data_IF_569953392755
#
_entry.id   IF_569953392755
#
_cell.length_a   1.000
_cell.length_b   1.000
_cell.length_c   1.000
_cell.angle_alpha   90.00
_cell.angle_beta   90.00
_cell.angle_gamma   90.00
#
_symmetry.space_group_name_H-M   'P 1'
#
loop_
_entity.id
_entity.type
_entity.pdbx_description
1 polymer ?
#
# COMPACT_ATOMS: atom_id res chain seq x y z
N UNK A 1 28.88 -18.45 -42.44
CA UNK A 1 27.86 -18.96 -41.65
C UNK A 1 27.88 -18.42 -40.43
N UNK A 2 26.90 -17.61 -40.53
CA UNK A 2 26.38 -16.55 -39.16
C UNK A 2 25.15 -17.19 -38.51
N UNK A 3 25.86 -17.69 -37.28
CA UNK A 3 24.91 -18.45 -36.21
C UNK A 3 23.99 -17.40 -35.94
N UNK A 4 22.90 -16.32 -36.09
CA UNK A 4 22.03 -15.23 -35.18
C UNK A 4 20.97 -16.56 -34.55
N UNK A 5 21.91 -16.55 -33.10
CA UNK A 5 20.93 -17.05 -32.21
C UNK A 5 19.59 -16.01 -31.91
N UNK A 6 18.61 -16.57 -32.74
CA UNK A 6 17.21 -16.13 -32.64
C UNK A 6 16.05 -17.11 -31.10
N UNK A 7 16.75 -16.45 -30.26
CA UNK A 7 15.64 -16.56 -28.81
C UNK A 7 14.84 -15.42 -28.64
N UNK A 8 13.57 -16.06 -28.33
CA UNK A 8 12.97 -14.44 -27.99
C UNK A 8 13.43 -14.10 -26.83
N UNK A 9 14.33 -12.96 -26.34
CA UNK A 9 14.40 -12.63 -24.66
C UNK A 9 12.71 -12.70 -24.27
N UNK A 10 12.36 -13.30 -23.14
CA UNK A 10 11.21 -13.01 -22.51
C UNK A 10 11.62 -11.63 -22.03
N UNK A 11 10.96 -10.17 -21.88
CA UNK A 11 11.10 -9.10 -20.73
C UNK A 11 10.22 -9.71 -19.83
N UNK A 12 10.49 -9.93 -18.93
CA UNK A 12 9.92 -10.58 -17.25
C UNK A 12 9.69 -8.91 -16.98
N UNK A 13 8.35 -8.09 -17.26
CA UNK A 13 7.76 -7.35 -16.91
C UNK A 13 7.64 -7.67 -15.37
N UNK A 14 8.39 -6.74 -14.61
CA UNK A 14 7.91 -7.01 -13.02
C UNK A 14 6.26 -6.34 -12.95
N UNK A 15 5.52 -7.21 -12.89
CA UNK A 15 4.27 -7.03 -12.30
C UNK A 15 3.90 -6.84 -10.96
N UNK A 16 3.74 -5.58 -10.43
CA UNK A 16 4.10 -5.60 -8.75
C UNK A 16 2.55 -6.28 -8.37
N UNK A 17 3.38 -7.45 -8.00
CA UNK A 17 1.93 -8.06 -6.88
C UNK A 17 1.43 -7.55 -5.61
N UNK A 18 0.86 -6.56 -5.90
CA UNK A 18 0.35 -5.24 -4.94
C UNK A 18 -0.32 -5.94 -3.24
N UNK A 19 -0.16 -7.53 -3.71
CA UNK A 19 -0.97 -8.53 -2.80
C UNK A 19 -0.22 -9.35 -1.86
N UNK A 20 1.38 -9.32 -2.34
CA UNK A 20 2.23 -9.67 -1.71
C UNK A 20 3.26 -8.93 -0.76
N UNK A 21 3.33 -8.86 0.71
CA UNK A 21 3.85 -7.76 1.33
C UNK A 21 5.74 -8.53 1.21
N UNK A 22 6.61 -7.96 0.67
CA UNK A 22 8.24 -8.34 0.40
C UNK A 22 8.53 -7.64 1.91
N UNK A 23 9.37 -8.40 2.82
CA UNK A 23 10.43 -7.58 3.84
C UNK A 23 11.05 -6.89 3.81
N UNK A 24 11.30 -6.08 2.54
CA UNK A 24 11.42 -4.49 1.86
C UNK A 24 10.69 -3.45 1.54
N UNK A 25 9.19 -3.66 1.99
CA UNK A 25 8.00 -3.15 1.68
C UNK A 25 7.87 -2.35 2.81
N UNK A 26 8.78 -1.13 3.38
CA UNK A 26 8.88 0.18 4.72
C UNK A 26 8.26 0.96 3.90
N UNK A 27 7.70 1.99 5.18
CA UNK A 27 7.47 3.21 4.44
C UNK A 27 8.54 4.25 5.28
N UNK A 28 8.75 5.48 4.60
CA UNK A 28 7.47 6.20 3.69
C UNK A 28 8.07 5.69 2.11
N UNK A 29 8.66 4.92 1.70
CA UNK A 29 8.59 4.42 0.35
C UNK A 29 7.32 4.18 -0.15
N UNK A 30 7.09 2.94 0.81
CA UNK A 30 5.85 2.29 0.37
C UNK A 30 4.49 2.48 1.69
N UNK A 31 3.35 2.21 1.29
CA UNK A 31 2.24 2.57 2.22
C UNK A 31 1.47 1.28 1.51
N UNK A 32 0.64 1.44 2.69
CA UNK A 32 -0.66 0.15 2.32
C UNK A 32 -1.89 1.15 1.90
N UNK A 33 -2.70 0.93 1.47
CA UNK A 33 -4.32 1.14 1.27
C UNK A 33 -5.39 0.43 1.46
N UNK A 34 -6.17 0.45 2.21
CA UNK A 34 -7.34 -0.11 1.50
C UNK A 34 -7.63 -0.41 -0.01
N UNK A 35 -8.77 -1.57 -0.03
CA UNK A 35 -9.09 -2.49 -1.23
C UNK A 35 -9.54 -1.59 -2.38
N UNK A 36 -10.63 -0.78 -1.14
CA UNK A 36 -11.88 0.35 -1.81
C UNK A 36 -10.21 1.21 -2.71
N UNK A 37 -9.82 1.76 -2.26
CA UNK A 37 -8.50 3.31 -2.59
C UNK A 37 -7.83 2.06 -3.66
N UNK A 38 -7.17 1.42 -3.50
CA UNK A 38 -6.23 0.64 -4.67
C UNK A 38 -6.96 0.23 -5.93
N UNK A 39 -8.65 -0.15 -5.83
CA UNK A 39 -9.31 -0.37 -7.11
C UNK A 39 -9.84 1.17 -7.21
N UNK A 40 -9.96 2.06 -7.07
CA UNK A 40 -10.03 3.45 -7.24
C UNK A 40 -9.14 3.84 -8.18
N UNK A 41 -7.89 3.68 -7.79
CA UNK A 41 -6.79 4.38 -8.19
C UNK A 41 -6.21 3.37 -9.54
N UNK A 42 -6.85 1.89 -9.58
CA UNK A 42 -6.86 1.28 -10.88
C UNK A 42 -5.42 0.34 -10.36
N UNK A 43 -4.68 0.30 -9.05
CA UNK A 43 -3.75 -0.46 -9.00
C UNK A 43 -4.22 -2.06 -8.67
N UNK A 44 -5.39 -2.41 -8.32
CA UNK A 44 -6.01 -3.65 -8.34
C UNK A 44 -6.96 -3.58 -9.16
N UNK A 45 -7.20 -4.90 -9.87
CA UNK A 45 -8.42 -5.10 -10.35
C UNK A 45 -10.08 -4.97 -9.62
N UNK A 46 -10.93 -4.46 -9.84
CA UNK A 46 -11.75 -4.85 -8.63
C UNK A 46 -13.21 -3.90 -9.48
N UNK A 47 -14.46 -4.17 -8.39
CA UNK A 47 -15.72 -3.12 -8.60
C UNK A 47 -15.99 -3.10 -7.51
N UNK A 48 -16.69 -2.05 -7.17
CA UNK A 48 -17.46 -1.69 -5.56
C UNK A 48 -19.11 -1.75 -5.92
N UNK A 49 -19.64 -2.60 -5.01
CA UNK A 49 -21.21 -2.58 -5.62
C UNK A 49 -22.01 -1.34 -4.69
N UNK A 50 -22.61 -0.76 -5.93
CA UNK A 50 -23.57 0.47 -6.04
C UNK A 50 -22.80 2.02 -5.42
N UNK A 51 -21.77 1.59 -5.54
CA UNK A 51 -20.46 2.41 -5.84
C UNK A 51 -19.10 2.73 -6.32
N UNK A 52 -18.76 3.65 -7.20
CA UNK A 52 -17.29 3.68 -7.65
C UNK A 52 -15.90 4.40 -6.76
N UNK A 53 -16.47 4.84 -5.68
CA UNK A 53 -15.46 5.13 -4.53
C UNK A 53 -16.20 5.58 -3.30
N UNK A 54 -15.10 5.39 -2.36
CA UNK A 54 -15.32 5.69 -0.82
C UNK A 54 -15.23 7.63 -0.40
N UNK A 55 -14.62 8.04 -1.66
CA UNK A 55 -14.28 9.44 -1.30
C UNK A 55 -12.70 9.89 -0.93
N UNK A 56 -12.61 8.24 0.13
CA UNK A 56 -11.06 8.44 1.16
C UNK A 56 -10.55 7.70 0.48
N UNK A 57 -9.16 8.35 0.51
CA UNK A 57 -7.74 7.45 0.16
C UNK A 57 -7.51 7.09 1.75
N UNK A 58 -7.14 6.07 2.00
CA UNK A 58 -7.04 5.82 3.51
C UNK A 58 -5.46 4.82 2.82
N UNK A 59 -4.75 5.58 3.64
CA UNK A 59 -3.25 4.54 3.89
C UNK A 59 -2.97 4.26 5.03
N UNK A 60 -2.15 3.03 5.00
CA UNK A 60 -1.51 2.83 6.67
C UNK A 60 0.05 2.49 5.57
N UNK A 61 1.23 3.03 6.86
CA UNK A 61 2.60 2.76 7.28
C UNK A 61 2.73 1.64 7.54
N UNK A 62 3.57 1.19 6.71
CA UNK A 62 3.70 -0.22 7.27
C UNK A 62 5.49 -0.71 7.22
N UNK A 63 5.66 -2.12 8.65
CA UNK A 63 7.16 -2.16 8.81
C UNK A 63 6.83 -3.37 8.70
N UNK A 64 7.77 -3.92 8.24
CA UNK A 64 8.07 -5.49 8.30
C UNK A 64 8.01 -6.18 9.78
N UNK A 65 8.36 -5.68 10.86
CA UNK A 65 8.50 -5.88 11.69
C UNK A 65 7.05 -5.67 12.22
N UNK A 66 6.35 -4.71 12.12
CA UNK A 66 4.97 -4.73 12.57
C UNK A 66 4.77 -3.84 13.75
N UNK A 67 3.27 -3.83 14.28
CA UNK A 67 3.22 -2.79 15.89
C UNK A 67 3.78 -3.72 17.20
N UNK A 68 4.90 -2.32 17.46
CA UNK A 68 5.58 -3.45 18.88
C UNK A 68 4.40 -3.05 20.14
N UNK A 69 3.26 -2.71 19.78
CA UNK A 69 2.14 -2.64 20.84
C UNK A 69 1.54 -3.83 21.08
N UNK A 70 0.74 -3.84 22.37
CA UNK A 70 -0.28 -5.40 23.15
C UNK A 70 -1.33 -5.01 23.28
N UNK A 71 -2.11 -4.35 22.64
CA UNK A 71 -3.14 -3.82 22.65
C UNK A 71 -4.32 -4.93 22.78
N UNK A 72 -4.90 -5.57 23.82
CA UNK A 72 -5.39 -6.32 24.09
C UNK A 72 -6.94 -6.49 23.11
N UNK A 73 -7.51 -5.69 22.38
CA UNK A 73 -8.63 -5.66 21.42
C UNK A 73 -7.93 -5.56 20.44
N UNK A 74 -6.48 -5.24 19.81
CA UNK A 74 -6.03 -5.39 18.22
C UNK A 74 -5.89 -6.43 18.22
N UNK A 75 -5.78 -6.68 16.55
CA UNK A 75 -5.64 -7.80 15.62
C UNK A 75 -4.04 -7.54 15.19
N UNK A 76 -3.55 -6.98 15.23
CA UNK A 76 -2.14 -6.08 15.32
C UNK A 76 -1.27 -6.33 16.35
N UNK A 77 -1.62 -6.54 17.21
CA UNK A 77 -1.40 -7.05 18.94
C UNK A 77 0.16 -7.88 18.85
N UNK A 78 1.28 -7.30 18.72
CA UNK A 78 2.69 -7.98 19.29
C UNK A 78 2.33 -9.38 19.22
N UNK A 79 1.85 -9.79 20.85
CA UNK A 79 1.88 -10.87 21.22
C UNK A 79 1.07 -12.07 20.61
N UNK A 80 0.07 -11.64 19.60
CA UNK A 80 -0.50 -12.95 18.88
C UNK A 80 1.07 -13.60 18.08
N UNK A 81 1.70 -13.75 18.32
CA UNK A 81 2.92 -13.12 17.53
C UNK A 81 3.61 -14.94 16.95
N UNK A 82 3.46 -16.16 17.49
CA UNK A 82 4.51 -17.33 18.05
C UNK A 82 4.13 -17.96 16.83
N UNK A 83 3.44 -17.83 15.74
CA UNK A 83 3.12 -18.89 14.40
C UNK A 83 3.13 -18.43 12.96
N UNK A 84 2.95 -17.20 12.70
CA UNK A 84 2.68 -16.23 11.65
C UNK A 84 3.54 -15.45 11.20
N UNK A 85 3.88 -15.38 9.96
CA UNK A 85 4.17 -13.97 9.11
C UNK A 85 3.43 -12.85 9.53
N UNK A 86 3.93 -11.69 9.59
CA UNK A 86 3.19 -10.36 9.87
C UNK A 86 2.40 -9.95 8.46
N UNK A 87 2.79 -10.30 7.34
CA UNK A 87 1.71 -10.14 6.28
C UNK A 87 0.63 -10.52 6.10
N UNK A 88 0.33 -11.64 7.25
CA UNK A 88 -0.60 -12.35 6.77
C UNK A 88 -1.35 -11.84 9.14
N UNK A 89 -0.95 -11.21 9.38
CA UNK A 89 -1.32 -10.55 10.45
C UNK A 89 -2.42 -9.48 10.02
N UNK A 90 -3.34 -9.55 9.75
CA UNK A 90 -4.41 -8.08 9.58
C UNK A 90 -5.76 -8.56 10.67
N UNK A 91 -6.50 -8.09 11.06
CA UNK A 91 -7.70 -7.87 12.09
C UNK A 91 -7.93 -8.04 10.50
N UNK A 92 -7.90 -7.12 9.77
CA UNK A 92 -8.78 -6.57 8.79
C UNK A 92 -8.76 -7.70 7.52
N UNK A 93 -10.11 -8.76 7.69
CA UNK A 93 -10.32 -9.35 6.61
C UNK A 93 -10.38 -9.55 5.24
N UNK A 94 -9.79 -8.03 4.82
CA UNK A 94 -9.79 -7.47 3.29
C UNK A 94 -8.27 -7.17 3.32
N UNK A 95 -8.08 -7.55 2.22
CA UNK A 95 -6.59 -7.25 1.57
C UNK A 95 -6.04 -5.56 2.47
N UNK A 96 -5.20 -5.55 1.96
CA UNK A 96 -4.10 -3.77 2.57
C UNK A 96 -3.33 -4.40 1.19
N UNK A 97 -3.56 -3.89 -0.44
CA UNK A 97 -2.77 -3.92 -1.39
C UNK A 97 -1.46 -2.55 -0.90
N UNK A 98 0.10 -2.97 -0.94
CA UNK A 98 0.89 -1.97 -0.76
C UNK A 98 1.83 -1.67 -2.10
N UNK A 99 1.76 -0.30 -2.13
CA UNK A 99 2.39 0.00 -3.54
C UNK A 99 3.14 1.29 -3.04
N UNK A 100 4.48 1.62 -3.90
CA UNK A 100 4.96 2.81 -3.73
C UNK A 100 4.49 3.73 -3.58
N UNK A 101 4.75 4.81 -2.70
CA UNK A 101 3.98 6.01 -2.40
C UNK A 101 3.87 6.87 -3.67
N UNK A 102 5.11 7.29 -4.57
CA UNK A 102 5.47 7.37 -5.87
C UNK A 102 4.17 7.76 -6.46
N UNK A 103 3.69 5.97 -6.83
CA UNK A 103 2.66 5.60 -7.97
C UNK A 103 1.72 5.93 -7.48
N UNK A 104 1.63 5.71 -5.75
CA UNK A 104 0.13 6.51 -5.68
C UNK A 104 -0.22 7.94 -5.89
N UNK A 105 0.77 8.94 -5.58
CA UNK A 105 0.47 10.20 -5.96
C UNK A 105 0.70 10.34 -7.17
N UNK A 106 1.26 9.42 -8.63
CA UNK A 106 1.12 9.77 -9.77
C UNK A 106 -0.17 9.48 -10.36
N UNK A 107 -0.92 8.47 -9.67
CA UNK A 107 -1.91 7.81 -10.23
C UNK A 107 -3.20 9.06 -9.80
N UNK A 108 -3.25 9.85 -8.33
CA UNK A 108 -3.98 11.00 -8.38
C UNK A 108 -3.52 12.27 -9.14
N UNK A 109 -2.64 12.30 -9.71
CA UNK A 109 -2.00 13.64 -10.15
C UNK A 109 -2.77 13.01 -11.88
N UNK A 110 -3.22 12.07 -12.04
CA UNK A 110 -3.35 11.90 -13.80
C UNK A 110 -4.80 11.97 -13.53
N UNK A 111 -5.28 12.05 -12.48
CA UNK A 111 -6.61 11.58 -12.27
C UNK A 111 -7.42 10.33 -12.06
N UNK A 112 -6.80 9.61 -11.98
CA UNK A 112 -7.65 7.89 -11.56
C UNK A 112 -8.72 7.82 -10.99
N UNK A 113 -8.90 9.05 -9.86
CA UNK A 113 -9.61 8.54 -9.14
C UNK A 113 -11.15 9.29 -9.65
N UNK A 114 -10.64 9.68 -10.72
CA UNK A 114 -11.51 11.11 -11.33
C UNK A 114 -12.23 11.87 -10.02
N UNK A 115 -11.45 12.75 -9.92
CA UNK A 115 -11.64 13.57 -8.62
C UNK A 115 -12.80 13.21 -7.43
N UNK A 116 -12.81 11.80 -7.16
CA UNK A 116 -13.33 11.72 -6.17
C UNK A 116 -12.86 11.76 -5.11
N UNK A 117 -11.58 11.67 -4.53
CA UNK A 117 -11.18 11.43 -3.06
C UNK A 117 -11.49 12.92 -2.49
N UNK A 118 -12.17 13.35 -1.77
CA UNK A 118 -12.07 14.11 -0.82
C UNK A 118 -11.23 14.48 0.16
N UNK A 119 -10.40 13.35 0.51
CA UNK A 119 -9.91 13.42 2.08
C UNK A 119 -8.73 12.24 2.24
N UNK A 120 -7.87 12.68 2.47
CA UNK A 120 -7.26 11.59 2.67
C UNK A 120 -6.78 11.18 4.58
N UNK A 121 -6.54 9.78 4.59
CA UNK A 121 -6.22 9.43 5.80
C UNK A 121 -5.15 8.82 5.91
N UNK A 122 -4.06 9.25 6.90
CA UNK A 122 -2.68 8.22 7.43
C UNK A 122 -2.77 7.44 8.34
N UNK A 123 -3.08 6.02 8.86
CA UNK A 123 -2.94 5.45 10.23
C UNK A 123 -1.45 5.09 10.37
N UNK A 124 -1.35 4.71 11.43
CA UNK A 124 0.01 4.60 12.29
C UNK A 124 -0.11 3.67 13.16
N UNK A 125 1.02 2.38 12.86
CA UNK A 125 1.08 1.19 13.85
C UNK A 125 1.64 1.49 14.66
N UNK A 126 1.93 1.32 15.92
CA UNK A 126 2.91 1.84 17.18
C UNK A 126 4.14 0.89 16.96
N UNK A 127 5.09 2.18 16.33
CA UNK A 127 6.26 1.46 15.70
C UNK A 127 7.19 3.36 15.96
N UNK A 128 8.46 3.22 16.27
CA UNK A 128 9.09 4.29 15.97
C UNK A 128 9.55 5.67 15.31
N UNK A 129 9.73 4.57 14.19
CA UNK A 129 9.77 5.48 12.90
C UNK A 129 8.17 5.78 12.49
N UNK A 130 7.25 5.78 13.18
CA UNK A 130 5.80 5.50 12.38
C UNK A 130 5.23 7.56 12.13
N UNK A 131 5.67 7.78 13.29
CA UNK A 131 5.78 9.61 12.91
C UNK A 131 6.43 10.18 12.05
N UNK A 132 7.78 10.17 12.45
CA UNK A 132 8.38 10.86 11.40
C UNK A 132 8.62 10.17 10.05
N UNK A 133 7.76 8.85 9.72
CA UNK A 133 7.65 8.28 8.63
C UNK A 133 6.06 9.50 7.34
N UNK A 134 5.46 9.20 8.66
CA UNK A 134 3.62 10.11 8.62
C UNK A 134 4.12 11.69 7.95
N UNK A 135 4.86 12.35 8.67
CA UNK A 135 5.00 13.39 8.73
C UNK A 135 5.88 13.66 6.86
N UNK A 136 6.94 12.66 6.86
CA UNK A 136 7.31 12.62 4.78
C UNK A 136 6.48 12.59 4.34
N UNK A 137 5.54 11.73 4.16
CA UNK A 137 4.33 10.99 3.45
C UNK A 137 3.47 12.27 3.41
N UNK A 138 3.19 13.40 4.09
CA UNK A 138 1.96 14.17 4.35
C UNK A 138 2.71 15.93 3.83
N UNK A 139 4.32 15.75 4.24
CA UNK A 139 4.80 16.96 3.32
C UNK A 139 4.61 16.97 2.54
N UNK A 140 5.38 15.32 1.34
CA UNK A 140 5.13 15.10 0.20
C UNK A 140 3.83 15.30 -0.70
N UNK A 141 2.73 14.79 -0.02
CA UNK A 141 1.15 14.44 -0.54
C UNK A 141 1.16 16.50 -0.37
N UNK A 142 1.05 17.19 0.56
CA UNK A 142 0.97 18.80 0.33
C UNK A 142 1.85 19.45 -0.78
N UNK A 143 3.37 18.64 -1.14
CA UNK A 143 3.94 19.45 -2.14
C UNK A 143 3.69 19.15 -3.83
N UNK A 144 2.70 17.83 -3.51
CA UNK A 144 2.50 17.28 -4.66
C UNK A 144 1.13 17.51 -5.12
N UNK A 145 0.02 17.65 -4.56
CA UNK A 145 -0.90 17.16 -4.69
C UNK A 145 -2.18 18.48 -4.13
N UNK A 146 -1.65 19.65 -3.06
CA UNK A 146 -1.84 20.99 -2.31
C UNK A 146 -1.94 22.12 -3.09
#
# INVERSE_FOLDING_TARGET
>A
MSAVLDQPQVVQFYRPNYHIKTPEMRSPEYVQMSTAAAITLGLVPGNMHRTACTNCLNLLVTYPEGCRANCTYCGLARHREESRDYADRNFIRVEWPTARYDEVIERVKLGNDKGQFQRMCISMITHPNSDADTFVLLEKWMKELA
#
